data_IF_827781756724
#
_entry.id   IF_827781756724
#
_cell.length_a   1.000
_cell.length_b   1.000
_cell.length_c   1.000
_cell.angle_alpha   90.00
_cell.angle_beta   90.00
_cell.angle_gamma   90.00
#
_symmetry.space_group_name_H-M   'P 1'
#
loop_
_entity.id
_entity.type
_entity.pdbx_description
1 polymer ?
#
# COMPACT_ATOMS: atom_id res chain seq x y z
N UNK A 1 24.63 -0.71 -9.88
CA UNK A 1 24.80 0.05 -10.53
C UNK A 1 24.01 -0.38 -11.59
N UNK A 2 23.79 -1.52 -12.43
CA UNK A 2 23.18 -1.56 -13.67
C UNK A 2 21.55 -1.47 -13.49
N UNK A 3 20.83 -1.82 -12.09
CA UNK A 3 19.49 -2.54 -11.89
C UNK A 3 18.62 -0.87 -12.20
N UNK A 4 19.21 -0.14 -11.45
CA UNK A 4 18.99 1.37 -11.06
C UNK A 4 18.92 1.98 -12.75
N UNK A 5 19.92 2.31 -13.17
CA UNK A 5 19.88 2.30 -14.78
C UNK A 5 19.20 2.07 -15.66
N UNK A 6 18.90 0.22 -15.80
CA UNK A 6 18.23 -0.42 -16.14
C UNK A 6 16.60 0.13 -16.10
N UNK A 7 16.09 -0.02 -14.46
CA UNK A 7 14.66 0.69 -14.11
C UNK A 7 14.16 2.17 -15.04
N UNK A 8 15.65 3.30 -14.78
CA UNK A 8 15.21 4.48 -15.18
C UNK A 8 15.14 4.49 -16.72
N UNK A 9 15.56 3.84 -17.26
CA UNK A 9 15.34 3.42 -18.84
C UNK A 9 14.07 2.70 -19.19
N UNK A 10 13.87 1.96 -18.86
CA UNK A 10 12.29 1.11 -18.40
C UNK A 10 11.29 2.29 -18.16
N UNK A 11 10.77 3.26 -17.33
CA UNK A 11 10.35 4.43 -16.95
C UNK A 11 10.55 5.29 -18.45
N UNK A 12 11.41 5.82 -18.82
CA UNK A 12 11.88 6.46 -20.21
C UNK A 12 11.14 5.78 -21.06
N UNK A 13 11.27 5.07 -21.47
CA UNK A 13 10.53 4.14 -23.13
C UNK A 13 8.64 4.05 -22.51
N UNK A 14 8.25 3.90 -21.52
CA UNK A 14 7.13 3.74 -21.15
C UNK A 14 6.31 5.26 -21.05
N UNK A 15 7.35 5.97 -20.34
CA UNK A 15 6.85 7.55 -20.83
C UNK A 15 6.12 7.85 -22.04
N UNK A 16 6.97 6.86 -23.72
CA UNK A 16 7.39 7.56 -24.56
C UNK A 16 5.63 7.32 -25.13
N UNK A 17 5.43 5.59 -24.42
CA UNK A 17 4.16 4.67 -24.65
C UNK A 17 3.17 5.19 -24.34
N UNK A 18 3.42 5.76 -22.80
CA UNK A 18 1.80 6.50 -22.69
C UNK A 18 1.36 8.24 -22.81
N UNK A 19 2.37 8.56 -23.87
CA UNK A 19 2.48 9.92 -24.43
C UNK A 19 1.48 9.61 -26.19
N UNK A 20 1.96 8.62 -26.51
CA UNK A 20 1.49 8.41 -27.90
C UNK A 20 0.22 7.53 -27.82
N UNK A 21 -0.19 6.56 -26.99
CA UNK A 21 -1.49 6.12 -26.58
C UNK A 21 -2.18 7.35 -25.64
N UNK A 22 -1.70 8.81 -25.62
CA UNK A 22 -2.98 9.66 -25.01
C UNK A 22 -3.02 9.80 -23.62
N UNK A 23 -2.44 8.41 -23.10
CA UNK A 23 -2.83 8.62 -21.65
C UNK A 23 -1.84 8.86 -20.65
N UNK A 24 -1.22 9.79 -20.61
CA UNK A 24 -0.36 10.75 -19.70
C UNK A 24 -1.10 11.96 -19.41
N UNK A 25 -1.69 11.47 -18.21
CA UNK A 25 -2.97 12.53 -17.86
C UNK A 25 -3.14 12.18 -15.79
N UNK A 26 -3.18 13.71 -15.70
CA UNK A 26 -3.10 13.82 -13.96
C UNK A 26 -4.65 12.51 -13.66
N UNK A 27 -5.72 12.34 -14.55
CA UNK A 27 -6.83 11.80 -13.81
C UNK A 27 -6.00 10.33 -14.16
N UNK A 28 -5.01 9.52 -14.46
CA UNK A 28 -4.78 8.55 -14.38
C UNK A 28 -3.45 8.28 -13.10
N UNK A 29 -3.58 9.21 -12.29
CA UNK A 29 -2.70 8.98 -11.35
C UNK A 29 -3.09 8.82 -10.32
N UNK A 30 -2.50 7.32 -9.60
CA UNK A 30 -2.56 6.73 -8.21
C UNK A 30 -1.46 6.57 -6.96
N UNK A 31 -1.54 7.25 -5.94
CA UNK A 31 -1.08 7.06 -4.54
C UNK A 31 -0.44 5.33 -4.89
N UNK A 32 0.82 4.87 -4.58
CA UNK A 32 1.31 3.98 -4.51
C UNK A 32 1.97 4.14 -2.88
N UNK A 33 2.34 2.91 -2.73
CA UNK A 33 3.24 2.72 -1.47
C UNK A 33 4.65 1.94 -1.64
N UNK A 34 5.56 2.11 -0.85
CA UNK A 34 6.83 1.34 -1.08
C UNK A 34 7.63 1.87 0.47
N UNK A 35 8.50 0.24 0.56
CA UNK A 35 9.35 0.65 1.86
C UNK A 35 10.26 1.96 1.52
N UNK A 36 10.31 2.52 2.10
CA UNK A 36 11.65 4.09 2.17
C UNK A 36 12.81 3.16 2.13
N UNK A 37 12.99 2.77 3.33
CA UNK A 37 14.82 2.53 3.68
C UNK A 37 15.19 1.74 2.47
N UNK A 38 14.48 0.37 2.08
CA UNK A 38 14.40 -0.42 0.86
C UNK A 38 14.86 0.03 -0.42
N UNK A 39 13.99 1.65 -0.66
CA UNK A 39 14.24 1.96 -1.72
C UNK A 39 14.72 3.18 -2.04
N UNK A 40 15.47 3.41 -1.13
CA UNK A 40 16.50 4.63 -0.98
C UNK A 40 16.18 5.10 -2.56
N UNK A 41 17.54 4.05 -3.08
CA UNK A 41 18.15 4.86 -4.09
C UNK A 41 17.22 5.07 -5.48
N UNK A 42 16.05 4.53 -5.29
CA UNK A 42 14.84 4.52 -6.80
C UNK A 42 14.20 6.40 -5.97
N UNK A 43 14.06 6.33 -4.45
CA UNK A 43 13.68 7.46 -3.66
C UNK A 43 14.37 8.51 -4.36
N UNK A 44 15.55 8.37 -4.27
CA UNK A 44 16.17 9.87 -4.72
C UNK A 44 16.17 10.48 -6.37
N UNK A 45 15.81 9.26 -6.88
CA UNK A 45 15.44 9.57 -8.50
C UNK A 45 13.70 9.98 -8.78
N UNK A 46 13.33 10.33 -7.98
CA UNK A 46 11.60 10.26 -8.25
C UNK A 46 11.13 11.18 -7.17
N UNK A 47 9.98 12.40 -7.48
CA UNK A 47 9.50 12.81 -6.50
C UNK A 47 8.38 11.82 -5.44
N UNK A 48 8.84 12.08 -3.97
CA UNK A 48 8.23 11.17 -3.09
C UNK A 48 7.71 12.27 -1.85
N UNK A 49 6.82 11.46 -1.02
CA UNK A 49 6.59 11.86 0.60
C UNK A 49 6.55 11.03 1.82
N UNK A 50 7.66 11.46 2.01
CA UNK A 50 7.54 10.16 3.54
C UNK A 50 6.85 9.77 4.49
N UNK A 51 6.18 8.47 5.07
CA UNK A 51 5.02 8.73 5.29
C UNK A 51 5.44 7.26 6.42
N UNK A 52 4.76 7.64 7.83
CA UNK A 52 4.84 6.82 8.95
C UNK A 52 6.18 6.92 9.42
N UNK A 53 6.37 7.96 9.81
CA UNK A 53 7.85 8.44 10.65
C UNK A 53 9.20 8.24 9.60
N UNK A 54 8.87 8.06 8.22
CA UNK A 54 9.46 7.75 7.26
C UNK A 54 10.34 5.82 6.58
N UNK A 55 8.83 5.31 7.57
CA UNK A 55 9.25 3.88 7.19
C UNK A 55 8.94 3.86 5.95
N UNK A 56 7.54 4.49 5.27
CA UNK A 56 7.24 4.42 4.22
C UNK A 56 7.27 5.84 3.11
N UNK A 57 7.44 5.12 1.78
CA UNK A 57 7.07 6.64 1.08
C UNK A 57 6.34 6.40 -0.01
N UNK A 58 5.49 7.14 -0.28
CA UNK A 58 4.43 7.66 -1.19
C UNK A 58 4.98 8.03 -2.59
N UNK A 59 4.35 7.32 -3.58
CA UNK A 59 4.93 7.42 -4.94
C UNK A 59 3.78 7.47 -5.76
N UNK A 60 3.94 8.31 -6.87
CA UNK A 60 2.74 8.68 -7.81
C UNK A 60 3.14 8.00 -8.51
N UNK A 61 1.85 7.12 -9.13
CA UNK A 61 1.95 6.04 -10.41
C UNK A 61 0.93 6.57 -11.64
N UNK A 62 1.42 6.62 -12.81
CA UNK A 62 0.40 6.28 -13.84
C UNK A 62 -0.13 5.27 -13.99
N UNK A 63 -1.23 4.65 -13.76
CA UNK A 63 -1.57 3.12 -13.85
C UNK A 63 -2.35 2.83 -15.05
N UNK A 64 -2.56 2.48 -16.27
CA UNK A 64 -3.53 2.29 -17.32
C UNK A 64 -4.03 0.48 -17.51
N UNK A 65 -4.80 0.34 -17.98
CA UNK A 65 -5.44 -0.90 -17.71
C UNK A 65 -6.05 -0.91 -19.33
N UNK A 66 -5.34 -1.92 -20.25
CA UNK A 66 -5.80 -1.81 -21.34
C UNK A 66 -7.52 -2.55 -21.40
N UNK A 67 -8.00 -1.81 -22.26
CA UNK A 67 -9.23 -2.60 -22.08
C UNK A 67 -9.62 -3.62 -23.52
N UNK A 68 -8.94 -3.46 -24.55
CA UNK A 68 -8.09 -4.01 -25.70
C UNK A 68 -7.93 -5.41 -25.94
N UNK A 69 -9.16 -6.07 -26.41
CA UNK A 69 -8.60 -7.84 -26.34
C UNK A 69 -7.20 -8.49 -27.27
N UNK A 70 -6.95 -7.36 -28.09
CA UNK A 70 -5.42 -7.60 -28.30
C UNK A 70 -4.04 -7.88 -26.98
N UNK A 71 -4.77 -7.11 -26.07
CA UNK A 71 -3.66 -6.88 -25.28
C UNK A 71 -4.33 -6.89 -23.94
N UNK A 72 -4.87 -8.41 -24.03
CA UNK A 72 -5.18 -8.87 -22.07
C UNK A 72 -4.05 -9.35 -21.46
N UNK A 73 -4.54 -8.29 -20.15
CA UNK A 73 -3.85 -8.35 -19.04
C UNK A 73 -2.15 -7.42 -19.21
N UNK A 74 -2.15 -6.40 -20.00
CA UNK A 74 -0.87 -5.44 -19.98
C UNK A 74 -1.69 -4.70 -19.33
N UNK A 75 -0.75 -4.53 -18.09
CA UNK A 75 -0.98 -3.67 -17.05
C UNK A 75 0.87 -2.71 -16.69
N UNK A 76 0.24 -1.83 -17.77
CA UNK A 76 1.49 -0.50 -17.90
C UNK A 76 0.91 0.00 -16.74
N UNK A 77 2.20 0.77 -15.76
CA UNK A 77 2.80 1.31 -15.27
C UNK A 77 3.84 2.04 -15.30
N UNK A 78 3.79 3.73 -15.14
CA UNK A 78 4.84 4.69 -14.89
C UNK A 78 4.85 5.28 -13.66
N UNK A 79 5.85 5.80 -13.29
CA UNK A 79 6.49 6.65 -11.89
C UNK A 79 6.06 8.48 -12.42
N UNK A 80 5.71 8.80 -11.52
CA UNK A 80 5.22 10.24 -12.61
C UNK A 80 6.52 10.36 -11.80
N UNK A 81 6.94 11.63 -12.77
CA UNK A 81 8.30 12.05 -12.59
C UNK A 81 8.38 14.29 -12.22
N UNK A 82 9.44 14.47 -12.06
CA UNK A 82 9.55 16.60 -11.77
C UNK A 82 9.76 16.57 -12.81
N UNK A 83 9.56 16.32 -13.98
CA UNK A 83 8.90 16.59 -15.73
C UNK A 83 7.83 17.01 -15.67
N UNK A 84 7.09 15.71 -15.35
CA UNK A 84 5.73 15.14 -15.59
C UNK A 84 5.22 16.41 -14.56
N UNK A 85 5.07 16.86 -13.37
CA UNK A 85 4.78 17.65 -12.40
C UNK A 85 4.67 18.95 -12.74
N UNK A 86 5.83 19.06 -13.97
CA UNK A 86 5.87 20.47 -14.58
C UNK A 86 5.07 20.47 -15.74
N UNK A 87 4.83 19.20 -16.84
CA UNK A 87 4.14 19.05 -17.34
C UNK A 87 2.28 18.97 -17.31
N UNK A 88 2.16 18.50 -15.78
CA UNK A 88 0.46 18.88 -15.46
C UNK A 88 0.36 19.86 -14.72
N UNK A 89 1.48 21.28 -14.76
CA UNK A 89 1.15 22.27 -13.86
C UNK A 89 0.99 21.75 -12.28
N UNK A 90 1.57 20.95 -12.00
CA UNK A 90 1.35 20.93 -10.35
C UNK A 90 2.23 20.72 -9.68
N UNK A 91 2.51 20.67 -8.36
CA UNK A 91 3.43 20.27 -7.55
C UNK A 91 3.03 18.67 -6.74
N UNK A 92 3.94 18.32 -6.24
CA UNK A 92 3.80 16.62 -5.91
C UNK A 92 2.31 16.73 -4.94
N UNK A 93 2.33 17.72 -4.06
CA UNK A 93 1.25 17.32 -2.72
C UNK A 93 -0.14 17.77 -3.40
N UNK A 94 -0.32 18.61 -4.61
CA UNK A 94 -1.54 19.00 -5.46
C UNK A 94 -1.86 17.96 -5.95
N UNK A 95 -0.99 17.12 -6.63
CA UNK A 95 -1.26 15.68 -7.73
C UNK A 95 -1.56 14.88 -6.57
N UNK A 96 -0.89 14.69 -5.28
CA UNK A 96 -1.55 13.42 -4.32
C UNK A 96 -2.64 13.76 -4.03
N UNK A 97 -3.08 15.06 -3.84
CA UNK A 97 -4.34 15.44 -3.38
C UNK A 97 -5.80 15.23 -4.30
N UNK A 98 -4.85 15.57 -5.66
CA UNK A 98 -5.98 15.44 -6.63
C UNK A 98 -6.63 13.44 -6.91
N UNK A 99 -5.35 13.15 -6.74
CA UNK A 99 -5.12 11.47 -6.63
C UNK A 99 -5.76 10.81 -5.70
N UNK A 100 -6.30 11.21 -4.18
CA UNK A 100 -6.72 10.63 -3.48
C UNK A 100 -8.52 11.14 -3.58
N UNK A 101 -8.90 12.32 -4.19
CA UNK A 101 -9.75 13.28 -4.55
C UNK A 101 -10.50 12.59 -5.65
N UNK A 102 -10.02 12.25 -6.29
CA UNK A 102 -10.39 11.32 -7.91
C UNK A 102 -11.42 9.89 -7.03
N UNK A 103 -12.86 10.40 -7.83
CA UNK A 103 -13.72 9.21 -8.07
C UNK A 103 -13.66 7.56 -8.44
N UNK A 104 -12.76 7.62 -9.17
CA UNK A 104 -12.32 6.43 -9.85
C UNK A 104 -11.56 5.47 -8.91
N UNK A 105 -10.54 6.17 -8.58
CA UNK A 105 -9.52 6.09 -7.96
C UNK A 105 -10.21 5.79 -6.21
N UNK A 106 -11.03 6.39 -5.52
CA UNK A 106 -11.92 5.92 -4.49
C UNK A 106 -12.95 4.62 -4.77
N UNK A 107 -13.44 4.56 -5.73
CA UNK A 107 -14.27 3.38 -6.21
C UNK A 107 -13.39 2.07 -6.39
N UNK A 108 -12.20 2.43 -6.69
CA UNK A 108 -11.13 1.28 -6.95
C UNK A 108 -10.99 0.44 -5.76
N UNK A 109 -10.71 1.23 -4.60
CA UNK A 109 -10.36 0.72 -3.12
C UNK A 109 -11.19 -0.48 -2.97
N UNK A 110 -11.34 -1.24 -2.30
CA UNK A 110 -11.71 -2.72 -1.84
C UNK A 110 -11.46 -2.75 -0.36
N UNK A 111 -12.68 -3.08 0.20
CA UNK A 111 -12.47 -3.59 1.89
C UNK A 111 -13.06 -4.80 1.96
N UNK A 112 -12.77 -5.96 2.22
CA UNK A 112 -13.51 -7.67 1.85
C UNK A 112 -13.04 -7.81 2.97
N UNK A 113 -13.72 -8.52 3.94
CA UNK A 113 -13.47 -9.67 4.60
C UNK A 113 -12.43 -10.40 4.30
N UNK A 114 -11.98 -10.54 5.44
CA UNK A 114 -10.28 -12.01 5.48
C UNK A 114 -10.87 -12.84 5.16
N UNK A 115 -11.81 -13.43 6.05
CA UNK A 115 -12.55 -15.14 6.15
C UNK A 115 -13.67 -14.89 6.60
N UNK A 116 -14.91 -16.39 6.71
CA UNK A 116 -15.48 -16.13 7.68
C UNK A 116 -15.52 -17.35 8.70
N UNK A 117 -14.02 -17.82 9.01
CA UNK A 117 -13.81 -18.58 10.11
C UNK A 117 -13.92 -17.69 11.26
N UNK A 118 -14.05 -18.73 12.63
CA UNK A 118 -14.20 -17.97 13.66
C UNK A 118 -12.48 -16.79 14.11
N UNK A 119 -11.52 -17.68 14.18
CA UNK A 119 -10.53 -16.77 13.96
C UNK A 119 -9.84 -15.61 13.20
N UNK A 120 -10.46 -15.39 11.55
CA UNK A 120 -10.43 -14.61 11.06
C UNK A 120 -11.61 -13.96 11.55
N UNK A 121 -12.40 -13.80 12.08
CA UNK A 121 -13.47 -12.68 12.70
C UNK A 121 -12.82 -11.15 12.75
N UNK A 122 -13.76 -10.12 12.07
CA UNK A 122 -13.22 -8.96 12.19
C UNK A 122 -11.44 -8.55 11.54
N UNK A 123 -11.24 -9.72 10.57
CA UNK A 123 -10.11 -9.12 10.23
C UNK A 123 -10.59 -8.89 8.78
N UNK A 124 -9.81 -7.72 8.02
CA UNK A 124 -10.23 -7.10 6.67
C UNK A 124 -9.26 -7.21 5.51
N UNK A 125 -9.15 -7.26 4.41
CA UNK A 125 -8.12 -6.75 3.37
C UNK A 125 -8.66 -5.67 2.82
N UNK A 126 -7.65 -4.46 3.17
CA UNK A 126 -7.64 -3.31 2.17
C UNK A 126 -6.69 -3.60 1.15
N UNK A 127 -7.24 -3.41 -0.61
CA UNK A 127 -6.56 -3.41 -1.19
C UNK A 127 -6.88 -2.92 -2.83
N UNK A 128 -6.75 -2.50 -3.62
CA UNK A 128 -7.68 -2.00 -4.56
C UNK A 128 -8.09 -3.22 -6.08
N UNK A 129 -9.06 -3.19 -6.90
CA UNK A 129 -9.87 -4.10 -7.32
C UNK A 129 -8.88 -4.66 -8.32
N UNK A 130 -7.66 -4.35 -8.41
CA UNK A 130 -6.60 -4.65 -9.69
C UNK A 130 -5.49 -5.12 -9.27
N UNK A 131 -5.50 -5.10 -7.57
CA UNK A 131 -4.36 -5.98 -6.75
C UNK A 131 -3.29 -5.82 -6.69
N UNK A 132 -2.93 -4.60 -7.67
CA UNK A 132 -1.59 -3.73 -7.97
C UNK A 132 -1.21 -2.39 -6.95
N UNK A 133 -0.17 -2.49 -6.12
CA UNK A 133 -0.24 -1.34 -5.37
C UNK A 133 -1.29 -0.83 -4.03
N UNK A 134 -2.22 -2.37 -4.19
CA UNK A 134 -3.55 -1.94 -3.53
C UNK A 134 -3.37 -1.53 -1.78
N UNK A 135 -2.19 -1.66 -1.04
CA UNK A 135 -1.62 -1.22 0.08
C UNK A 135 -2.11 0.43 -0.01
N UNK A 136 -2.24 0.85 -1.04
CA UNK A 136 -2.69 2.69 -1.18
C UNK A 136 -4.40 2.29 -0.33
N UNK A 137 -4.77 1.21 -0.32
CA UNK A 137 -6.33 1.41 0.44
C UNK A 137 -6.43 3.02 1.05
N UNK A 138 -5.30 2.42 2.34
CA UNK A 138 -5.41 2.76 3.47
C UNK A 138 -4.83 4.21 3.76
N UNK A 139 -4.54 5.16 2.41
CA UNK A 139 -4.34 6.08 2.27
C UNK A 139 -5.70 6.97 2.07
N UNK A 140 -6.63 6.14 2.02
CA UNK A 140 -8.64 7.41 1.46
C UNK A 140 -8.91 7.10 2.82
N UNK A 141 -8.84 8.11 3.42
CA UNK A 141 -9.42 8.38 4.86
C UNK A 141 -10.89 7.93 4.87
N UNK A 142 -11.72 8.08 4.09
CA UNK A 142 -13.23 7.62 3.94
C UNK A 142 -13.14 6.20 4.19
N UNK A 143 -11.91 5.63 3.97
CA UNK A 143 -12.64 4.00 3.48
C UNK A 143 -11.86 3.41 4.83
N UNK A 144 -11.35 4.04 5.52
CA UNK A 144 -10.35 3.90 6.59
C UNK A 144 -11.18 4.43 8.40
N UNK A 145 -11.68 5.40 7.69
CA UNK A 145 -13.03 5.61 8.62
C UNK A 145 -13.97 5.09 8.98
N UNK A 146 -14.71 4.28 7.60
CA UNK A 146 -15.88 3.66 7.34
C UNK A 146 -16.02 2.48 7.92
N UNK A 147 -14.30 1.72 7.48
CA UNK A 147 -14.08 0.66 8.24
C UNK A 147 -14.43 0.41 9.96
N UNK A 148 -13.27 1.80 10.35
CA UNK A 148 -13.50 2.56 11.74
C UNK A 148 -14.77 2.26 12.49
N UNK A 149 -15.53 2.36 11.80
CA UNK A 149 -17.33 2.53 12.56
C UNK A 149 -17.22 1.38 12.68
N UNK A 150 -17.55 0.57 11.09
CA UNK A 150 -17.56 -0.81 11.39
C UNK A 150 -16.94 -1.84 12.34
N UNK A 151 -15.98 -1.47 12.66
CA UNK A 151 -15.07 -2.52 13.32
C UNK A 151 -15.29 -1.72 14.97
N UNK A 152 -16.00 -0.65 15.18
CA UNK A 152 -16.39 0.23 16.50
C UNK A 152 -15.12 0.76 17.04
N UNK A 153 -14.49 1.43 16.63
CA UNK A 153 -13.17 2.22 16.88
C UNK A 153 -11.45 1.90 16.04
N UNK A 154 -10.74 2.25 17.23
CA UNK A 154 -9.35 2.03 16.94
C UNK A 154 -9.28 0.70 16.29
N UNK A 155 -8.15 0.77 14.62
CA UNK A 155 -7.86 -0.05 14.37
C UNK A 155 -6.53 -0.76 14.09
N UNK A 156 -6.15 -2.03 14.29
CA UNK A 156 -4.70 -1.85 13.58
C UNK A 156 -4.41 -2.64 11.99
N UNK A 157 -3.51 -1.92 11.85
CA UNK A 157 -3.09 -1.71 10.45
C UNK A 157 -1.75 -2.57 10.20
N UNK A 158 -1.85 -3.74 9.46
CA UNK A 158 -0.54 -4.52 8.95
C UNK A 158 -0.26 -4.41 7.53
N UNK A 159 0.50 -3.45 7.09
CA UNK A 159 1.00 -3.06 5.75
C UNK A 159 1.94 -4.02 5.00
N UNK A 160 1.13 -5.44 5.00
CA UNK A 160 2.08 -6.71 4.81
C UNK A 160 2.84 -6.85 3.69
N UNK A 161 2.19 -6.13 2.17
CA UNK A 161 2.89 -6.07 1.37
C UNK A 161 3.01 -4.39 0.37
N UNK A 162 3.19 -4.22 -0.73
CA UNK A 162 2.68 -3.52 -1.57
C UNK A 162 1.37 -3.38 -2.25
N UNK A 163 0.65 -4.62 -2.42
CA UNK A 163 -0.78 -5.05 -2.84
C UNK A 163 -1.84 -4.85 -2.11
N UNK A 164 -1.38 -5.03 -0.49
CA UNK A 164 -2.69 -4.73 0.66
C UNK A 164 -2.16 -4.48 1.89
N UNK A 165 -2.86 -4.02 2.43
CA UNK A 165 -2.67 -3.83 4.26
C UNK A 165 -3.97 -4.90 4.92
N UNK A 166 -3.90 -5.36 5.92
CA UNK A 166 -4.65 -6.07 6.95
C UNK A 166 -4.92 -5.20 7.60
N UNK A 167 -6.48 -5.24 7.89
CA UNK A 167 -6.96 -4.13 9.21
C UNK A 167 -7.63 -5.00 10.10
N UNK A 168 -7.89 -4.85 11.78
CA UNK A 168 -9.07 -5.32 12.44
C UNK A 168 -9.05 -4.50 13.81
N UNK A 169 -9.94 -4.68 14.23
CA UNK A 169 -10.57 -3.97 15.29
C UNK A 169 -9.15 -3.98 16.72
N UNK A 170 -8.51 -3.23 17.06
CA UNK A 170 -7.67 -2.93 18.21
C UNK A 170 -8.23 -3.80 19.25
N UNK A 171 -9.31 -4.23 19.55
CA UNK A 171 -9.51 -5.23 20.52
C UNK A 171 -9.56 -6.59 20.34
N UNK A 172 -9.50 -6.84 18.95
CA UNK A 172 -9.23 -8.25 18.30
C UNK A 172 -7.84 -8.64 18.90
N UNK A 173 -7.75 -9.15 19.93
CA UNK A 173 -6.41 -9.89 20.09
C UNK A 173 -5.85 -11.10 19.80
N UNK A 174 -7.04 -11.67 19.87
CA UNK A 174 -6.81 -12.99 19.28
C UNK A 174 -6.63 -13.64 17.47
N UNK A 175 -7.25 -12.67 16.70
CA UNK A 175 -7.08 -12.15 15.55
C UNK A 175 -5.34 -11.53 15.19
N UNK A 176 -4.93 -10.69 15.90
CA UNK A 176 -3.52 -10.02 15.86
C UNK A 176 -2.84 -11.00 16.23
N UNK A 177 -2.91 -11.90 17.13
CA UNK A 177 -2.08 -13.33 17.64
C UNK A 177 -2.07 -13.87 15.88
N UNK A 178 -3.18 -14.30 15.33
CA UNK A 178 -3.06 -15.21 14.40
C UNK A 178 -2.30 -14.43 13.37
N UNK A 179 -2.37 -13.67 12.91
CA UNK A 179 -1.92 -12.49 11.65
C UNK A 179 -0.40 -12.40 11.85
N UNK A 180 0.11 -12.39 13.45
CA UNK A 180 1.51 -12.23 13.58
C UNK A 180 2.02 -13.71 13.31
N UNK A 181 1.67 -14.64 14.00
CA UNK A 181 1.61 -15.80 13.26
C UNK A 181 2.25 -16.53 11.94
N UNK A 182 1.03 -16.40 11.37
CA UNK A 182 1.17 -16.11 10.09
C UNK A 182 1.79 -15.47 9.18
N UNK A 183 2.06 -14.22 9.50
CA UNK A 183 3.33 -13.52 8.98
C UNK A 183 4.54 -14.03 9.38
N UNK A 184 4.87 -14.61 10.60
CA UNK A 184 6.06 -15.27 10.77
C UNK A 184 6.57 -16.36 10.38
N UNK A 185 5.41 -17.24 10.33
CA UNK A 185 5.71 -19.03 9.19
C UNK A 185 6.13 -18.27 7.98
N UNK A 186 5.14 -17.56 7.20
CA UNK A 186 5.37 -17.29 6.13
C UNK A 186 6.84 -17.03 5.45
N UNK A 187 7.57 -15.95 6.67
CA UNK A 187 9.30 -15.41 6.77
C UNK A 187 9.87 -16.94 6.33
N UNK A 188 9.62 -17.40 7.53
CA UNK A 188 10.35 -19.28 7.70
C UNK A 188 10.11 -19.90 6.17
N UNK A 189 9.31 -20.42 6.06
CA UNK A 189 8.80 -21.22 4.72
C UNK A 189 9.64 -20.55 3.14
N UNK A 190 9.99 -19.34 3.42
CA UNK A 190 10.44 -18.76 2.21
C UNK A 190 9.77 -18.31 1.39
N UNK A 191 8.50 -18.15 1.96
CA UNK A 191 7.56 -17.55 0.92
C UNK A 191 7.31 -16.18 0.62
N UNK A 192 8.35 -15.21 1.34
CA UNK A 192 8.70 -13.64 1.01
C UNK A 192 9.80 -13.37 -0.08
N UNK A 193 9.34 -12.49 -1.19
CA UNK A 193 9.64 -12.16 -1.81
C UNK A 193 9.87 -10.47 -1.20
N UNK A 194 11.22 -10.34 -0.72
CA UNK A 194 11.70 -8.81 0.59
C UNK A 194 11.24 -7.69 -0.73
N UNK A 195 11.36 -7.75 -1.92
CA UNK A 195 10.92 -6.62 -2.90
C UNK A 195 10.25 -6.04 -2.34
N UNK A 196 8.46 -6.83 -2.19
CA UNK A 196 7.35 -6.30 -1.64
C UNK A 196 7.15 -6.40 -0.85
N UNK A 197 7.77 -6.58 0.46
CA UNK A 197 7.21 -6.11 1.82
C UNK A 197 6.90 -4.87 1.90
N UNK A 198 6.26 -4.18 2.33
CA UNK A 198 6.00 -2.88 2.70
C UNK A 198 6.57 -2.17 3.68
N UNK A 199 6.12 -3.20 5.07
CA UNK A 199 6.61 -2.42 6.42
C UNK A 199 6.85 -3.49 7.37
N UNK A 200 8.13 -3.49 8.15
CA UNK A 200 7.72 -4.02 9.20
C UNK A 200 7.25 -4.05 10.19
N UNK A 201 6.66 -2.62 10.49
CA UNK A 201 5.86 -2.24 11.57
C UNK A 201 4.11 -2.33 11.38
N UNK A 202 3.89 -2.59 12.41
CA UNK A 202 2.02 -2.28 12.72
C UNK A 202 1.85 -0.69 13.25
N UNK A 203 1.19 -0.57 12.29
CA UNK A 203 0.43 1.08 12.32
C UNK A 203 -1.04 1.10 12.86
N UNK A 204 -1.46 2.15 13.75
CA UNK A 204 -2.58 1.88 14.65
C UNK A 204 -3.43 3.36 14.03
N UNK A 205 -4.81 2.73 13.60
CA UNK A 205 -5.45 3.83 12.95
C UNK A 205 -6.48 4.72 14.43
N UNK A 206 -5.81 5.51 15.17
CA UNK A 206 -7.16 6.33 16.31
C UNK A 206 -8.35 6.89 15.56
N UNK A 207 -9.58 6.40 15.48
CA UNK A 207 -10.62 6.87 15.60
C UNK A 207 -11.03 8.59 16.04
N UNK A 208 -10.11 8.93 17.47
CA UNK A 208 -10.48 10.14 17.82
C UNK A 208 -9.84 11.39 16.92
N UNK A 209 -8.44 11.01 16.67
CA UNK A 209 -7.52 11.96 15.95
C UNK A 209 -7.64 11.91 14.65
N UNK A 210 -8.68 10.45 14.26
CA UNK A 210 -8.18 10.79 12.49
C UNK A 210 -6.89 10.36 11.55
N UNK A 211 -5.99 9.87 12.52
CA UNK A 211 -4.89 9.44 11.98
C UNK A 211 -4.00 8.01 12.10
N UNK A 212 -3.25 7.88 11.16
CA UNK A 212 -2.54 6.46 11.23
C UNK A 212 -1.46 6.60 11.62
N UNK A 213 -0.94 6.16 12.32
CA UNK A 213 0.65 6.50 13.16
C UNK A 213 1.16 4.93 12.82
N UNK A 214 3.05 4.98 13.02
CA UNK A 214 3.55 4.08 12.94
C UNK A 214 3.77 3.71 14.58
N UNK A 215 3.58 2.17 14.83
CA UNK A 215 3.97 1.59 16.48
C UNK A 215 5.71 1.20 16.04
N UNK A 216 6.19 1.30 17.55
CA UNK A 216 7.21 0.71 17.49
C UNK A 216 7.39 -0.88 17.42
N UNK A 217 6.20 -1.65 17.23
CA UNK A 217 5.64 -3.03 17.46
C UNK A 217 6.21 -3.43 15.95
N UNK A 218 6.72 -4.90 15.56
CA UNK A 218 7.28 -5.15 14.54
C UNK A 218 5.70 -6.55 14.28
N UNK A 219 5.53 -6.38 13.14
CA UNK A 219 4.67 -7.28 12.29
C UNK A 219 5.30 -8.89 12.66
N UNK A 220 6.09 -9.27 12.50
CA UNK A 220 6.54 -10.34 12.58
C UNK A 220 7.84 -10.65 13.58
N UNK A 221 7.00 -10.81 14.79
CA UNK A 221 7.71 -11.25 15.76
C UNK A 221 7.16 -12.93 16.49
N UNK A 222 8.31 -13.45 16.90
CA UNK A 222 8.64 -14.96 17.46
C UNK A 222 7.31 -14.74 18.90
N UNK A 223 6.35 -15.79 18.72
CA UNK A 223 4.97 -15.68 19.43
C UNK A 223 5.33 -15.54 20.65
N UNK A 224 5.58 -14.63 22.02
CA UNK A 224 6.08 -15.00 23.31
C UNK A 224 5.25 -16.22 23.67
N UNK A 225 5.69 -17.20 23.74
CA UNK A 225 5.27 -18.43 24.55
C UNK A 225 5.08 -18.39 25.65
N UNK A 226 3.71 -17.94 26.29
CA UNK A 226 2.99 -17.77 27.63
C UNK A 226 3.66 -19.06 28.97
N UNK A 227 4.51 -18.98 29.05
CA UNK A 227 5.22 -20.20 30.12
C UNK A 227 4.07 -20.17 31.60
N UNK A 228 2.56 -19.87 31.35
CA UNK A 228 2.09 -19.93 32.40
C UNK A 228 1.33 -21.05 31.90
N UNK A 229 1.47 -22.57 32.67
CA UNK A 229 1.05 -23.25 32.95
C UNK A 229 1.44 -24.67 32.73
N UNK A 230 2.25 -24.96 33.99
CA UNK A 230 2.64 -25.88 34.76
C UNK A 230 2.37 -25.15 36.48
N UNK A 231 1.33 -25.37 37.23
CA UNK A 231 0.94 -25.81 38.47
C UNK A 231 -0.51 -26.23 38.84
#
# INVERSE_FOLDING_TARGET
>A
RNSLEFLLRDDRITKAAFKEMGVLSPNLVVPTLMNAKRNQEVLDNFPHKLYGDGDLAIVLRIIYHSTDCLLEDMHLNLRVTSEMLNEFGMDFDTLYQWSLDNPENQRAVSVEPFGTEPEKKDIYIMTTESFYWGASAFLYKEKVHELSDKLGGDMILFPTSINQCVALSNKNRDGRKWIQETLYDSKQNGFQQREKDLSDYIYVYSRKTDEIRKTSQRMRQKPKVNKNHSR
#
